data_IF_871183135439
#
_entry.id   IF_871183135439
#
_cell.length_a   1.000
_cell.length_b   1.000
_cell.length_c   1.000
_cell.angle_alpha   90.00
_cell.angle_beta   90.00
_cell.angle_gamma   90.00
#
_symmetry.space_group_name_H-M   'P 1'
#
loop_
_entity.id
_entity.type
_entity.pdbx_description
1 polymer ?
#
# COMPACT_ATOMS: atom_id res chain seq x y z
N UNK A 1 14.02 -10.37 -18.06
CA UNK A 1 13.11 -10.47 -16.70
C UNK A 1 12.18 -10.35 -17.45
N UNK A 2 11.22 -11.73 -17.08
CA UNK A 2 9.66 -10.60 -17.88
C UNK A 2 8.63 -10.21 -16.60
N UNK A 3 8.78 -9.33 -16.80
CA UNK A 3 8.06 -8.88 -15.64
C UNK A 3 6.06 -8.92 -15.89
N UNK A 4 5.56 -9.98 -15.11
CA UNK A 4 4.08 -9.81 -15.08
C UNK A 4 3.72 -8.67 -14.43
N UNK A 5 2.91 -7.77 -14.70
CA UNK A 5 2.05 -6.49 -14.40
C UNK A 5 0.67 -7.11 -13.88
N UNK A 6 0.47 -7.34 -12.56
CA UNK A 6 -0.65 -7.43 -12.48
C UNK A 6 -1.16 -6.10 -11.54
N UNK A 7 -2.42 -5.54 -11.92
CA UNK A 7 -3.40 -4.78 -11.48
C UNK A 7 -4.22 -4.99 -11.03
N UNK A 8 -4.63 -4.83 -9.30
CA UNK A 8 -5.74 -5.13 -8.52
C UNK A 8 -6.47 -4.05 -8.67
N UNK A 9 -7.62 -3.67 -8.99
CA UNK A 9 -8.66 -2.53 -8.48
C UNK A 9 -9.63 -3.35 -7.69
N UNK A 10 -9.22 -3.64 -6.55
CA UNK A 10 -9.50 -3.91 -5.54
C UNK A 10 -10.92 -3.90 -5.31
N UNK A 11 -11.44 -2.75 -4.88
CA UNK A 11 -12.87 -2.75 -4.85
C UNK A 11 -13.81 -3.35 -5.94
N UNK A 12 -13.55 -3.49 -6.89
CA UNK A 12 -13.79 -4.09 -8.53
C UNK A 12 -13.94 -5.19 -9.04
N UNK A 13 -13.28 -6.07 -7.99
CA UNK A 13 -12.48 -7.51 -8.61
C UNK A 13 -12.56 -7.51 -9.51
N UNK A 14 -11.33 -6.69 -10.08
CA UNK A 14 -11.20 -6.90 -12.08
C UNK A 14 -8.89 -6.52 -11.94
N UNK A 15 -8.95 -7.73 -12.68
CA UNK A 15 -7.52 -7.91 -12.38
C UNK A 15 -7.31 -7.96 -13.94
N UNK A 16 -6.01 -7.44 -15.14
CA UNK A 16 -5.41 -7.87 -15.73
C UNK A 16 -4.19 -8.35 -15.77
N UNK A 17 -4.13 -9.93 -16.44
CA UNK A 17 -2.57 -10.47 -16.99
C UNK A 17 -2.18 -9.98 -18.38
N UNK A 18 -1.24 -9.47 -18.10
CA UNK A 18 -0.28 -9.47 -19.73
C UNK A 18 0.46 -10.44 -19.44
N UNK A 19 1.08 -11.45 -20.24
CA UNK A 19 1.72 -12.31 -20.81
C UNK A 19 2.04 -12.11 -22.49
N UNK A 20 3.32 -12.34 -22.67
CA UNK A 20 4.06 -12.17 -23.85
C UNK A 20 4.19 -13.76 -24.63
N UNK A 21 3.77 -14.82 -24.07
CA UNK A 21 4.25 -15.79 -24.69
C UNK A 21 2.25 -16.28 -24.72
N UNK A 22 2.06 -16.47 -25.56
CA UNK A 22 0.50 -16.92 -25.58
C UNK A 22 -0.01 -18.81 -24.97
N UNK A 23 1.40 -19.37 -25.43
CA UNK A 23 0.89 -20.92 -24.46
C UNK A 23 0.62 -20.48 -23.05
N UNK A 24 1.21 -19.36 -22.34
CA UNK A 24 0.94 -19.22 -20.28
C UNK A 24 -0.87 -18.70 -20.93
N UNK A 25 -1.01 -17.51 -21.61
CA UNK A 25 -2.20 -16.86 -21.80
C UNK A 25 -3.29 -18.33 -21.90
N UNK A 26 -3.26 -18.75 -23.09
CA UNK A 26 -3.99 -20.42 -23.20
C UNK A 26 -3.89 -21.21 -21.68
N UNK A 27 -3.24 -21.44 -20.77
CA UNK A 27 -3.53 -22.28 -20.04
C UNK A 27 -4.01 -21.89 -18.88
N UNK A 28 -3.75 -20.16 -18.58
CA UNK A 28 -4.69 -18.95 -18.01
C UNK A 28 -6.28 -19.17 -18.12
N UNK A 29 -6.37 -18.73 -19.40
CA UNK A 29 -7.83 -18.95 -19.96
C UNK A 29 -8.36 -20.16 -19.93
N UNK A 30 -7.99 -21.77 -19.81
CA UNK A 30 -8.39 -22.88 -19.69
C UNK A 30 -9.02 -23.23 -18.35
N UNK A 31 -8.33 -22.63 -17.22
CA UNK A 31 -8.17 -22.63 -15.98
C UNK A 31 -9.15 -21.58 -15.49
N UNK A 32 -9.63 -20.45 -15.78
CA UNK A 32 -10.77 -19.94 -15.52
C UNK A 32 -11.61 -20.25 -15.98
N UNK A 33 -11.50 -20.57 -17.00
CA UNK A 33 -13.29 -21.16 -17.98
C UNK A 33 -13.05 -22.47 -17.23
N UNK A 34 -12.20 -23.80 -16.80
CA UNK A 34 -12.86 -24.57 -16.00
C UNK A 34 -13.20 -24.26 -14.46
N UNK A 35 -12.55 -23.39 -13.98
CA UNK A 35 -13.24 -22.96 -12.50
C UNK A 35 -14.50 -21.84 -12.35
N UNK A 36 -15.11 -21.96 -13.73
CA UNK A 36 -15.89 -20.65 -13.83
C UNK A 36 -15.65 -18.99 -13.29
N UNK A 37 -14.30 -18.75 -13.47
CA UNK A 37 -14.10 -17.22 -13.20
C UNK A 37 -14.07 -16.35 -14.17
N UNK A 38 -14.13 -16.67 -15.22
CA UNK A 38 -14.37 -15.60 -16.25
C UNK A 38 -15.37 -14.74 -16.93
N UNK A 39 -16.32 -15.39 -16.05
CA UNK A 39 -17.61 -14.30 -15.69
C UNK A 39 -17.57 -13.13 -15.76
N UNK A 40 -16.19 -12.62 -15.07
CA UNK A 40 -16.22 -11.09 -15.20
C UNK A 40 -17.38 -10.20 -14.27
N UNK A 41 -16.50 -8.85 -13.60
CA UNK A 41 -17.98 -8.13 -13.05
C UNK A 41 -17.95 -6.73 -14.82
N UNK A 42 -19.40 -6.83 -15.18
CA UNK A 42 -19.52 -6.07 -16.30
C UNK A 42 -19.03 -4.43 -15.85
N UNK A 43 -19.80 -4.29 -15.13
CA UNK A 43 -19.13 -2.56 -14.24
C UNK A 43 -17.70 -2.39 -13.93
N UNK A 44 -16.95 -3.20 -13.49
CA UNK A 44 -15.49 -3.54 -13.57
C UNK A 44 -14.38 -3.35 -14.94
N UNK A 45 -15.73 -4.03 -16.33
CA UNK A 45 -14.86 -3.73 -17.30
C UNK A 45 -14.52 -2.29 -17.91
N UNK A 46 -16.12 -2.43 -17.36
CA UNK A 46 -16.59 -0.49 -18.32
C UNK A 46 -15.65 0.51 -17.72
N UNK A 47 -15.50 0.51 -15.88
CA UNK A 47 -14.51 1.56 -15.42
C UNK A 47 -13.14 1.44 -15.67
N UNK A 48 -13.02 0.10 -15.79
CA UNK A 48 -11.63 -0.12 -16.31
C UNK A 48 -10.82 0.51 -17.45
N UNK A 49 -11.79 0.05 -18.60
CA UNK A 49 -11.67 0.81 -19.68
C UNK A 49 -11.45 2.53 -19.34
N UNK A 50 -12.51 3.30 -18.95
CA UNK A 50 -12.53 3.86 -19.15
C UNK A 50 -11.53 5.00 -18.34
N UNK A 51 -11.48 4.42 -16.94
CA UNK A 51 -10.27 4.69 -16.06
C UNK A 51 -8.65 4.65 -17.49
N UNK A 52 -8.54 3.87 -18.18
CA UNK A 52 -7.35 4.06 -18.69
C UNK A 52 -7.35 4.63 -19.90
N UNK A 53 -9.04 5.08 -20.68
CA UNK A 53 -8.50 6.30 -21.37
C UNK A 53 -8.79 7.62 -21.21
N UNK A 54 -9.50 7.60 -20.21
CA UNK A 54 -9.89 9.00 -19.31
C UNK A 54 -9.36 9.55 -18.20
N UNK A 55 -8.40 8.67 -17.26
CA UNK A 55 -8.07 9.01 -16.08
C UNK A 55 -6.56 9.53 -15.87
N UNK A 56 -5.83 9.96 -16.98
CA UNK A 56 -4.45 10.22 -17.20
C UNK A 56 -4.35 11.60 -16.24
N UNK A 57 -5.16 12.55 -16.27
CA UNK A 57 -4.49 13.54 -15.69
C UNK A 57 -5.15 13.70 -14.53
N UNK A 58 -6.20 12.84 -14.15
CA UNK A 58 -6.33 12.50 -12.74
C UNK A 58 -5.26 11.82 -11.83
N UNK A 59 -4.59 10.90 -12.57
CA UNK A 59 -3.46 9.79 -12.08
C UNK A 59 -2.17 10.85 -12.15
N UNK A 60 -2.15 11.52 -12.60
CA UNK A 60 -0.96 12.41 -13.13
C UNK A 60 -0.92 13.42 -11.58
N UNK A 61 -2.12 14.43 -11.68
CA UNK A 61 -2.55 14.76 -9.84
C UNK A 61 -2.30 14.50 -8.80
N UNK A 62 -3.01 13.00 -8.80
CA UNK A 62 -2.66 12.21 -7.49
C UNK A 62 -1.32 11.71 -7.08
N UNK A 63 -0.55 11.58 -7.92
CA UNK A 63 0.76 11.04 -7.89
C UNK A 63 1.60 12.05 -7.11
N UNK A 64 1.43 13.45 -7.69
CA UNK A 64 2.04 14.80 -7.43
C UNK A 64 1.51 14.77 -5.90
N UNK A 65 0.56 14.17 -5.92
CA UNK A 65 -0.18 14.76 -4.08
C UNK A 65 0.76 14.13 -3.59
N UNK A 66 0.38 12.86 -3.64
CA UNK A 66 0.91 11.13 -3.08
C UNK A 66 2.47 11.58 -2.65
N UNK A 67 3.37 12.02 -3.57
CA UNK A 67 4.69 12.20 -3.62
C UNK A 67 4.93 13.39 -2.45
N UNK A 68 3.91 14.39 -2.67
CA UNK A 68 4.09 15.53 -1.23
C UNK A 68 3.83 15.09 0.09
N UNK A 69 2.52 13.83 -0.01
CA UNK A 69 2.63 13.04 1.23
C UNK A 69 4.13 12.23 2.10
N UNK A 70 4.20 11.52 0.80
CA UNK A 70 6.06 10.77 0.60
C UNK A 70 6.55 11.81 1.88
N UNK A 71 7.20 13.04 0.69
CA UNK A 71 7.73 13.97 1.60
C UNK A 71 7.84 14.35 2.81
N UNK A 72 6.60 14.70 3.24
CA UNK A 72 6.41 15.38 4.16
C UNK A 72 6.30 14.29 5.61
N UNK A 73 5.89 13.33 5.55
CA UNK A 73 6.38 11.71 6.11
C UNK A 73 7.58 11.57 6.84
N UNK A 74 8.51 11.70 5.50
CA UNK A 74 9.82 11.29 5.81
C UNK A 74 10.42 12.36 6.72
N UNK A 75 10.00 13.87 5.97
CA UNK A 75 10.62 14.92 7.05
C UNK A 75 10.22 14.79 8.32
N UNK A 76 8.87 14.42 8.65
CA UNK A 76 8.20 14.34 9.93
C UNK A 76 9.46 13.36 10.63
N UNK A 77 9.29 11.80 10.10
CA UNK A 77 9.93 10.45 11.10
C UNK A 77 11.41 11.44 11.02
N UNK A 78 12.38 12.15 10.20
CA UNK A 78 13.58 12.78 10.42
C UNK A 78 13.61 13.50 11.57
N UNK A 79 12.46 14.24 11.43
CA UNK A 79 12.83 15.27 12.69
C UNK A 79 12.33 14.79 14.19
N UNK A 80 11.03 14.34 14.31
CA UNK A 80 10.36 14.24 15.20
C UNK A 80 10.46 12.81 16.11
N UNK A 81 10.85 11.99 15.06
CA UNK A 81 10.86 10.26 15.74
C UNK A 81 11.99 9.08 14.77
N UNK A 82 13.20 9.93 15.13
CA UNK A 82 14.92 9.62 14.16
C UNK A 82 14.83 8.23 14.10
N UNK A 83 13.73 7.64 15.73
CA UNK A 83 14.34 6.09 15.79
C UNK A 83 13.57 5.07 14.83
N UNK A 84 12.72 5.72 13.93
CA UNK A 84 11.78 4.87 13.35
C UNK A 84 12.16 5.31 11.71
N UNK A 85 12.67 3.96 11.23
CA UNK A 85 13.73 4.26 10.26
C UNK A 85 12.25 4.40 8.99
N UNK A 86 12.27 4.55 7.95
CA UNK A 86 11.37 4.69 7.01
C UNK A 86 12.11 4.97 5.69
N UNK A 87 11.61 3.87 5.19
CA UNK A 87 12.22 3.30 3.84
C UNK A 87 11.42 4.39 2.38
N UNK A 88 12.21 5.26 2.05
CA UNK A 88 11.29 5.64 0.91
C UNK A 88 11.09 5.02 -0.65
N UNK A 89 9.88 5.07 -0.32
CA UNK A 89 9.02 3.93 -1.49
C UNK A 89 9.82 4.33 -3.18
N UNK A 90 10.05 3.55 -3.66
CA UNK A 90 10.00 3.91 -5.33
C UNK A 90 8.57 4.01 -6.23
N UNK A 91 7.58 3.68 -5.29
CA UNK A 91 6.26 3.32 -6.01
C UNK A 91 5.02 3.16 -4.86
N UNK A 92 3.66 3.51 -5.53
CA UNK A 92 2.71 2.87 -4.19
C UNK A 92 2.61 4.39 -3.26
N UNK A 93 1.38 4.00 -2.38
CA UNK A 93 1.12 5.13 -1.39
C UNK A 93 0.99 4.45 0.35
N UNK A 94 2.13 3.54 0.07
CA UNK A 94 2.36 2.58 1.81
C UNK A 94 3.76 2.81 1.73
N UNK A 95 4.22 3.21 3.05
CA UNK A 95 4.99 3.56 3.62
C UNK A 95 5.89 1.91 4.89
N UNK A 96 6.94 1.60 4.73
CA UNK A 96 7.65 0.82 5.81
C UNK A 96 8.23 1.31 6.93
N UNK A 97 7.86 1.08 7.65
CA UNK A 97 8.29 1.91 9.15
C UNK A 97 8.70 0.52 10.02
N UNK A 98 10.33 0.87 10.26
CA UNK A 98 11.60 0.09 11.23
C UNK A 98 10.93 0.29 12.09
N UNK A 99 10.12 -0.14 13.03
CA UNK A 99 10.17 0.32 14.73
C UNK A 99 11.16 0.06 15.66
N UNK A 100 12.45 -1.34 15.39
CA UNK A 100 13.64 -1.95 16.32
C UNK A 100 13.90 -1.09 16.72
N UNK A 101 14.33 0.69 16.53
CA UNK A 101 15.44 1.94 16.81
C UNK A 101 14.44 2.35 17.98
N UNK A 102 13.05 1.73 18.52
CA UNK A 102 12.74 2.21 19.47
C UNK A 102 12.78 1.82 20.74
N UNK A 103 13.31 0.74 20.64
CA UNK A 103 13.63 -0.28 22.40
C UNK A 103 12.20 -0.89 22.77
N UNK A 104 10.92 -0.71 21.84
CA UNK A 104 9.74 -1.74 22.16
C UNK A 104 10.09 -2.87 21.38
N UNK A 105 9.04 -3.69 22.08
CA UNK A 105 8.98 -5.44 21.57
C UNK A 105 7.82 -4.77 20.25
N UNK A 106 8.13 -6.18 19.47
CA UNK A 106 7.00 -5.97 18.32
C UNK A 106 5.64 -6.03 18.94
N UNK A 107 5.44 -6.57 20.00
CA UNK A 107 4.17 -6.43 20.46
C UNK A 107 3.96 -5.26 21.08
N UNK A 108 4.14 -4.84 22.13
CA UNK A 108 4.39 -3.71 22.81
C UNK A 108 4.45 -2.66 21.84
N UNK A 109 4.96 -2.23 20.95
CA UNK A 109 4.75 -1.41 19.73
C UNK A 109 2.91 -1.22 19.32
N UNK A 110 2.70 -2.73 18.85
CA UNK A 110 1.60 -2.55 18.35
C UNK A 110 0.81 -2.23 19.16
N UNK A 111 0.19 -2.79 20.39
CA UNK A 111 -0.58 -2.63 22.01
C UNK A 111 -0.10 -0.60 21.94
N UNK A 112 0.51 -0.03 22.16
CA UNK A 112 0.90 1.32 21.98
C UNK A 112 0.16 2.28 21.33
N UNK A 113 0.60 1.58 19.96
CA UNK A 113 0.33 2.57 18.62
C UNK A 113 -1.61 2.03 18.79
N UNK A 114 -2.39 1.31 19.23
CA UNK A 114 -3.85 1.20 19.26
C UNK A 114 -4.21 1.94 20.77
N UNK A 115 -3.99 1.57 21.20
CA UNK A 115 -4.25 2.36 22.99
C UNK A 115 -4.11 3.49 23.18
N UNK A 116 -2.43 3.81 23.08
CA UNK A 116 -2.15 4.98 23.21
C UNK A 116 -2.41 6.24 22.07
N UNK A 117 -1.93 5.94 20.68
CA UNK A 117 -2.23 6.73 19.76
C UNK A 117 -3.19 6.53 18.99
N UNK A 118 -4.22 5.77 19.06
CA UNK A 118 -5.59 5.78 18.88
C UNK A 118 -5.51 5.61 17.21
N UNK A 119 -3.97 4.50 16.56
CA UNK A 119 -3.63 4.75 15.22
C UNK A 119 -3.31 2.93 15.15
N UNK A 120 -4.61 2.33 13.61
CA UNK A 120 -3.92 1.31 13.47
C UNK A 120 -3.25 1.25 12.17
N UNK A 121 -2.01 0.38 11.98
CA UNK A 121 -1.43 -0.08 10.99
C UNK A 121 -1.22 -1.39 10.58
N UNK A 122 -0.73 -1.53 9.57
CA UNK A 122 -0.56 -3.33 8.80
C UNK A 122 0.36 -3.85 10.27
N UNK A 123 0.10 -4.49 10.29
CA UNK A 123 1.98 -5.66 11.10
C UNK A 123 2.47 -5.87 10.18
N UNK A 124 3.75 -6.00 10.35
CA UNK A 124 5.13 -6.44 9.34
C UNK A 124 4.50 -7.90 9.09
N UNK A 125 3.98 -8.64 10.56
CA UNK A 125 3.97 -10.21 10.64
C UNK A 125 2.86 -10.71 9.71
N UNK A 126 2.24 -9.98 9.03
CA UNK A 126 1.64 -10.52 7.86
C UNK A 126 2.18 -10.79 6.93
N UNK A 127 3.47 -9.77 6.44
CA UNK A 127 4.08 -10.50 5.53
C UNK A 127 4.87 -11.20 5.54
N UNK A 128 5.37 -11.74 7.08
CA UNK A 128 6.29 -13.01 6.98
C UNK A 128 6.82 -12.24 8.26
N UNK A 129 7.96 -13.51 8.66
CA UNK A 129 8.68 -13.38 10.01
C UNK A 129 9.46 -11.84 9.70
N UNK A 130 10.28 -11.90 8.85
CA UNK A 130 11.11 -10.78 8.33
C UNK A 130 10.51 -9.45 8.71
N UNK A 131 9.24 -9.50 8.80
CA UNK A 131 8.43 -8.34 9.11
C UNK A 131 8.36 -8.14 10.28
N UNK A 132 9.16 -8.78 11.44
CA UNK A 132 8.67 -8.42 13.11
C UNK A 132 9.28 -7.01 13.60
N UNK A 133 9.13 -6.36 13.86
CA UNK A 133 9.58 -4.75 14.11
C UNK A 133 9.01 -3.98 13.09
N UNK A 134 8.52 -4.48 12.42
CA UNK A 134 7.85 -3.82 10.77
C UNK A 134 6.06 -2.99 11.06
N UNK A 135 5.89 -1.63 10.54
CA UNK A 135 4.81 -1.60 10.43
C UNK A 135 4.34 -0.99 9.33
N UNK A 136 3.04 -1.03 8.24
CA UNK A 136 2.79 -0.54 7.22
C UNK A 136 2.18 0.39 7.05
N UNK A 137 2.29 1.52 6.37
CA UNK A 137 1.42 3.14 7.13
C UNK A 137 0.73 3.10 5.89
N UNK A 138 -0.27 3.54 5.51
CA UNK A 138 -1.08 3.96 4.30
C UNK A 138 -0.96 5.31 4.17
N UNK A 139 -0.23 6.05 3.31
CA UNK A 139 -0.24 8.02 2.77
C UNK A 139 -1.21 7.91 2.07
N UNK A 140 -2.20 7.55 1.28
CA UNK A 140 -3.09 8.31 0.36
C UNK A 140 -4.44 8.25 0.98
N UNK A 141 -4.25 9.20 1.72
CA UNK A 141 -5.14 10.27 2.43
C UNK A 141 -4.92 11.44 2.52
N UNK A 142 -6.22 12.76 2.70
CA UNK A 142 -5.93 14.20 3.08
C UNK A 142 -4.86 14.17 3.97
N UNK A 143 -3.68 15.06 3.45
CA UNK A 143 -3.09 15.97 4.22
C UNK A 143 -2.90 15.73 5.83
N UNK A 144 -4.34 16.31 6.20
CA UNK A 144 -4.48 16.39 7.78
C UNK A 144 -4.81 15.41 8.28
N UNK A 145 -5.56 14.52 7.65
CA UNK A 145 -5.58 12.88 8.60
C UNK A 145 -4.06 12.22 8.64
N UNK A 146 -3.24 12.47 7.21
CA UNK A 146 -1.71 12.24 7.54
C UNK A 146 -0.95 13.13 8.58
N UNK A 147 -1.26 14.26 9.13
CA UNK A 147 -0.31 14.86 10.34
C UNK A 147 -1.19 14.23 11.26
N UNK A 148 -2.86 14.37 11.55
CA UNK A 148 -2.72 13.78 12.96
C UNK A 148 -2.47 12.26 12.96
N UNK A 149 -2.47 11.30 11.76
CA UNK A 149 -1.76 10.06 12.02
C UNK A 149 -0.14 9.86 12.58
N UNK A 150 0.79 11.15 11.86
CA UNK A 150 1.82 11.71 12.47
C UNK A 150 1.64 11.51 13.75
N UNK A 151 1.18 12.59 14.45
CA UNK A 151 1.23 13.11 15.88
C UNK A 151 0.48 11.87 16.61
N UNK A 152 -0.25 11.04 16.36
CA UNK A 152 -0.46 10.13 17.45
C UNK A 152 0.32 8.98 17.51
N UNK A 153 1.44 8.47 16.25
CA UNK A 153 2.74 7.67 16.40
C UNK A 153 3.05 8.08 17.02
N UNK A 154 3.85 9.38 17.38
CA UNK A 154 4.48 10.45 17.79
C UNK A 154 4.24 10.38 19.39
N UNK A 155 2.96 10.13 19.59
CA UNK A 155 2.15 10.30 20.93
C UNK A 155 2.44 8.73 21.94
N UNK A 156 2.31 7.32 20.74
CA UNK A 156 2.29 6.07 20.86
C UNK A 156 3.89 6.05 21.39
N UNK A 157 5.09 6.56 20.75
CA UNK A 157 6.21 6.33 20.83
C UNK A 157 7.09 6.73 22.04
N UNK A 158 6.42 8.17 22.48
CA UNK A 158 6.90 8.50 23.83
C UNK A 158 6.62 8.04 25.13
#
# INVERSE_FOLDING_TARGET
>A
SRRQRQMCIRDRMNSVIIASNPEILEVYNRELTTLHLDLGNIFGHVTLKAAYRYGAGWLEELTRYLEGNVQFALDYFERELPQIKVLKPEGSFLLWLDFRGTGLSHEACGERLVKIGKVGLNDGLEFGEEGRGFRRMNIGCPRCVLEDGLERIKRACL
#
